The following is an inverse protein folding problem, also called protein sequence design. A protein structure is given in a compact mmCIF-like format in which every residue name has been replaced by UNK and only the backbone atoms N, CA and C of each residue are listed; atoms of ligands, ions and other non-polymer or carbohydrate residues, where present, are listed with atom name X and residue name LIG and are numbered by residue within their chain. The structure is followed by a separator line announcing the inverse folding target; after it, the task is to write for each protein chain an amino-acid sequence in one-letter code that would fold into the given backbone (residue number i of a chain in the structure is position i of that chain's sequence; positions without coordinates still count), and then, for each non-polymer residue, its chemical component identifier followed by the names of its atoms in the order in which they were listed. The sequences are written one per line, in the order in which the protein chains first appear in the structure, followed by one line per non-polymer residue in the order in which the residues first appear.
data_IF_678974264784
#
_entry.id   IF_678974264784
#
_cell.length_a   1.000
_cell.length_b   1.000
_cell.length_c   1.000
_cell.angle_alpha   90.00
_cell.angle_beta   90.00
_cell.angle_gamma   90.00
#
_symmetry.space_group_name_H-M   'P 1'
#
loop_
_entity.id
_entity.type
_entity.pdbx_description
1 polymer ?
#
# COMPACT_ATOMS: atom_id res chain seq x y z
N UNK A 1 -56.40 33.17 -6.64
CA UNK A 1 -55.77 33.10 -8.09
C UNK A 1 -53.98 33.55 -7.50
N UNK A 2 -53.74 34.50 -7.09
CA UNK A 2 -52.42 34.54 -6.85
C UNK A 2 -50.87 33.92 -6.39
N UNK A 3 -52.00 32.77 -5.30
CA UNK A 3 -50.84 32.11 -5.13
C UNK A 3 -50.63 30.87 -5.92
N UNK A 4 -51.47 30.01 -6.36
CA UNK A 4 -50.77 29.23 -7.77
C UNK A 4 -50.48 29.62 -8.70
N UNK A 5 -50.32 31.12 -8.76
CA UNK A 5 -49.20 31.69 -10.26
C UNK A 5 -47.82 31.68 -9.46
N UNK A 6 -47.11 32.15 -7.93
CA UNK A 6 -46.61 31.93 -7.87
C UNK A 6 -45.79 30.62 -7.47
N UNK A 7 -46.84 29.78 -7.24
CA UNK A 7 -46.35 28.40 -7.14
C UNK A 7 -45.62 27.82 -8.42
N UNK A 8 -46.65 28.16 -9.22
CA UNK A 8 -46.32 27.99 -10.92
C UNK A 8 -45.07 28.33 -11.70
N UNK A 9 -44.67 29.41 -11.18
CA UNK A 9 -43.45 30.36 -11.20
C UNK A 9 -42.12 29.34 -10.59
N UNK A 10 -42.62 29.74 -9.20
CA UNK A 10 -41.45 28.99 -8.39
C UNK A 10 -41.00 27.17 -8.84
N UNK A 11 -41.93 26.52 -9.37
CA UNK A 11 -42.06 25.30 -9.89
C UNK A 11 -40.82 25.10 -11.29
N UNK A 12 -41.50 26.43 -11.83
CA UNK A 12 -40.71 26.29 -13.32
C UNK A 12 -39.07 26.93 -13.41
N UNK A 13 -39.42 27.79 -12.36
CA UNK A 13 -37.69 28.11 -11.63
C UNK A 13 -36.72 27.20 -10.90
N UNK A 14 -37.06 26.43 -10.02
CA UNK A 14 -36.46 25.07 -9.46
C UNK A 14 -36.28 23.90 -10.61
N UNK A 15 -37.31 23.78 -11.95
CA UNK A 15 -36.92 23.10 -13.31
C UNK A 15 -36.11 23.82 -14.01
N UNK A 16 -35.58 24.76 -14.39
CA UNK A 16 -34.31 25.53 -14.86
C UNK A 16 -33.15 25.37 -13.85
N UNK A 17 -33.27 25.60 -12.47
CA UNK A 17 -32.51 25.12 -11.89
C UNK A 17 -31.44 23.79 -12.01
N UNK A 18 -32.72 22.70 -11.93
CA UNK A 18 -32.22 21.27 -12.05
C UNK A 18 -31.62 21.48 -13.26
N UNK A 19 -32.26 21.77 -14.28
CA UNK A 19 -30.96 22.05 -15.92
C UNK A 19 -29.65 22.38 -15.61
N UNK A 20 -29.53 23.61 -14.76
CA UNK A 20 -28.56 24.36 -14.71
C UNK A 20 -27.37 23.57 -13.96
N UNK A 21 -27.83 22.63 -12.75
CA UNK A 21 -26.84 22.60 -11.37
C UNK A 21 -26.53 21.19 -12.24
N UNK A 22 -27.47 20.31 -13.12
CA UNK A 22 -26.89 18.89 -13.83
C UNK A 22 -25.34 18.75 -14.05
N UNK A 23 -24.10 19.44 -14.59
CA UNK A 23 -22.88 19.47 -14.59
C UNK A 23 -21.62 19.75 -13.30
N UNK A 24 -22.22 20.40 -12.29
CA UNK A 24 -21.78 20.34 -10.50
C UNK A 24 -22.42 19.32 -10.17
N UNK A 25 -24.18 19.23 -9.77
CA UNK A 25 -24.22 18.44 -9.33
C UNK A 25 -25.57 17.24 -9.77
N UNK A 26 -24.66 16.13 -10.75
CA UNK A 26 -25.82 15.30 -11.09
C UNK A 26 -27.08 14.42 -10.49
N UNK A 27 -26.25 13.95 -9.07
CA UNK A 27 -27.75 13.45 -8.32
C UNK A 27 -28.71 14.37 -7.67
N UNK A 28 -28.16 15.47 -7.35
CA UNK A 28 -29.68 16.47 -6.71
C UNK A 28 -30.34 17.05 -7.89
N UNK A 29 -29.65 17.49 -9.11
CA UNK A 29 -30.64 17.36 -10.34
C UNK A 29 -31.26 16.51 -10.53
N UNK A 30 -30.68 15.27 -10.26
CA UNK A 30 -31.98 13.95 -10.71
C UNK A 30 -32.95 14.18 -9.66
N UNK A 31 -33.09 14.15 -8.28
CA UNK A 31 -33.36 14.24 -7.16
C UNK A 31 -34.46 15.22 -7.41
N UNK A 32 -34.32 16.32 -8.00
CA UNK A 32 -35.20 17.93 -8.39
C UNK A 32 -35.88 17.03 -9.31
N UNK A 33 -35.36 16.73 -10.30
CA UNK A 33 -36.29 16.15 -11.80
C UNK A 33 -37.27 14.89 -10.86
N UNK A 34 -37.06 14.05 -10.39
CA UNK A 34 -37.93 12.92 -9.48
C UNK A 34 -39.15 13.81 -8.59
N UNK A 35 -38.28 14.56 -7.93
CA UNK A 35 -39.39 15.34 -7.10
C UNK A 35 -40.27 16.21 -8.00
N UNK A 36 -40.04 17.32 -8.94
CA UNK A 36 -40.69 17.82 -9.94
C UNK A 36 -41.91 17.02 -11.15
N UNK A 37 -41.33 15.81 -10.94
CA UNK A 37 -41.74 14.70 -12.06
C UNK A 37 -41.48 15.10 -13.63
N UNK A 38 -40.38 16.12 -13.59
CA UNK A 38 -40.49 16.40 -15.02
C UNK A 38 -40.22 15.44 -16.05
N UNK A 39 -40.63 16.06 -17.24
CA UNK A 39 -40.06 14.94 -18.80
C UNK A 39 -38.71 15.10 -18.68
N UNK A 40 -37.66 14.34 -19.54
CA UNK A 40 -36.82 14.42 -19.91
C UNK A 40 -36.41 15.34 -20.86
N UNK A 41 -37.50 15.27 -21.79
CA UNK A 41 -37.69 16.60 -23.19
C UNK A 41 -37.12 17.85 -23.08
N UNK A 42 -37.48 17.89 -21.59
CA UNK A 42 -37.77 19.20 -20.91
C UNK A 42 -35.99 19.54 -20.16
N UNK A 43 -35.07 18.57 -20.01
CA UNK A 43 -33.93 18.96 -19.29
C UNK A 43 -32.97 18.81 -20.43
N UNK A 44 -33.20 20.23 -21.18
CA UNK A 44 -32.30 20.56 -22.15
C UNK A 44 -32.15 22.35 -21.87
N UNK A 45 -30.59 22.44 -22.00
CA UNK A 45 -30.72 24.12 -21.69
C UNK A 45 -31.02 25.04 -22.89
N UNK A 46 -32.16 25.96 -22.32
CA UNK A 46 -32.79 26.81 -23.01
C UNK A 46 -31.99 27.76 -22.66
N UNK A 47 -32.17 29.15 -23.89
CA UNK A 47 -31.55 30.35 -23.83
C UNK A 47 -32.59 31.01 -22.87
N UNK A 48 -33.48 31.01 -22.73
CA UNK A 48 -34.39 31.52 -22.38
C UNK A 48 -35.32 31.08 -21.30
N UNK A 49 -35.98 31.87 -20.34
CA UNK A 49 -36.82 31.61 -18.75
C UNK A 49 -38.42 31.65 -20.13
N UNK A 50 -38.51 30.13 -20.29
CA UNK A 50 -40.12 29.30 -20.74
C UNK A 50 -40.66 28.44 -19.60
N UNK A 51 -41.68 28.47 -19.48
CA UNK A 51 -42.76 27.65 -19.11
C UNK A 51 -42.57 26.21 -19.47
N UNK A 52 -41.53 25.61 -18.59
CA UNK A 52 -40.97 24.15 -18.59
C UNK A 52 -42.08 23.13 -18.23
N UNK A 53 -42.77 23.44 -17.13
CA UNK A 53 -44.10 23.08 -16.67
C UNK A 53 -45.38 23.62 -16.78
N UNK A 54 -45.99 22.42 -17.43
CA UNK A 54 -47.54 22.96 -17.81
C UNK A 54 -48.14 23.33 -16.43
N UNK A 55 -49.41 24.03 -16.42
CA UNK A 55 -50.57 24.13 -15.63
C UNK A 55 -51.16 22.71 -15.48
N UNK A 56 -51.31 22.54 -14.57
CA UNK A 56 -51.98 21.32 -13.59
C UNK A 56 -51.30 19.91 -14.01
N UNK A 57 -49.36 20.50 -14.17
CA UNK A 57 -48.55 19.09 -14.23
C UNK A 57 -48.58 18.46 -12.39
N UNK A 58 -48.41 17.34 -12.37
CA UNK A 58 -48.81 16.59 -11.20
C UNK A 58 -47.06 16.29 -10.87
N UNK A 59 -47.28 16.83 -9.76
CA UNK A 59 -45.43 16.99 -8.56
C UNK A 59 -45.66 15.80 -8.17
N UNK A 60 -43.57 14.85 -8.08
CA UNK A 60 -44.10 14.36 -7.01
C UNK A 60 -43.58 14.36 -5.37
N UNK A 61 -43.37 13.58 -4.84
CA UNK A 61 -42.71 13.45 -3.42
C UNK A 61 -41.68 14.46 -2.93
N UNK A 62 -41.89 15.34 -2.29
CA UNK A 62 -40.91 16.16 -2.28
C UNK A 62 -40.06 16.11 -1.03
N UNK A 63 -39.17 15.32 -0.80
CA UNK A 63 -38.02 15.02 0.29
C UNK A 63 -36.67 16.45 0.42
N UNK A 64 -35.97 16.60 1.09
CA UNK A 64 -34.98 17.57 1.76
C UNK A 64 -34.02 17.32 0.45
N UNK A 65 -33.42 18.85 -0.25
CA UNK A 65 -32.35 18.29 -1.02
C UNK A 65 -30.94 18.10 -0.79
N UNK A 66 -30.89 18.66 1.30
CA UNK A 66 -29.57 18.79 1.27
C UNK A 66 -29.67 19.19 3.31
N UNK A 67 -29.03 18.33 3.79
CA UNK A 67 -28.94 17.92 5.00
C UNK A 67 -27.45 19.21 5.58
N UNK A 68 -27.83 19.53 6.69
CA UNK A 68 -26.77 19.89 7.15
C UNK A 68 -25.55 19.38 7.73
N UNK A 69 -25.11 19.75 7.56
CA UNK A 69 -23.53 19.47 7.83
C UNK A 69 -23.16 20.05 9.26
N UNK A 70 -23.05 19.08 10.15
CA UNK A 70 -23.12 19.46 11.36
C UNK A 70 -21.54 19.49 11.65
N UNK A 71 -20.95 20.21 12.44
CA UNK A 71 -19.41 20.78 12.57
C UNK A 71 -18.51 19.64 13.85
N UNK A 72 -19.50 18.30 14.43
CA UNK A 72 -18.81 17.34 14.53
C UNK A 72 -18.70 16.28 13.72
N UNK A 73 -19.42 16.19 12.71
CA UNK A 73 -18.41 15.58 11.42
C UNK A 73 -17.75 15.48 10.55
N UNK A 74 -17.44 17.07 10.23
CA UNK A 74 -16.43 18.30 9.91
C UNK A 74 -15.11 17.47 10.88
N UNK A 75 -15.45 17.72 11.94
CA UNK A 75 -14.36 17.40 12.79
C UNK A 75 -13.61 16.11 12.32
N UNK A 76 -14.70 15.32 12.65
CA UNK A 76 -14.15 13.49 12.46
C UNK A 76 -13.32 13.37 11.02
N UNK A 77 -14.54 13.97 10.08
CA UNK A 77 -13.59 13.93 8.62
C UNK A 77 -12.48 14.39 8.73
N UNK A 78 -12.25 15.88 9.04
CA UNK A 78 -11.00 16.29 8.82
C UNK A 78 -10.03 15.54 10.04
N UNK A 79 -10.11 14.98 10.99
CA UNK A 79 -9.33 13.79 11.68
C UNK A 79 -8.47 13.15 10.84
N UNK A 80 -9.99 11.71 10.52
CA UNK A 80 -9.57 10.79 9.67
C UNK A 80 -9.17 11.31 7.99
N UNK A 81 -9.26 12.18 7.42
CA UNK A 81 -8.42 12.23 6.02
C UNK A 81 -7.54 13.70 6.25
N UNK A 82 -7.03 14.63 7.22
CA UNK A 82 -6.10 15.10 7.41
C UNK A 82 -4.54 14.44 6.79
N UNK A 83 -4.32 13.37 6.73
CA UNK A 83 -3.41 12.82 6.41
C UNK A 83 -2.58 12.57 7.37
N UNK A 84 -2.32 10.90 7.38
CA UNK A 84 -1.25 11.11 8.33
C UNK A 84 0.16 11.09 7.66
N UNK A 85 0.61 12.48 7.85
CA UNK A 85 2.03 12.65 7.58
C UNK A 85 2.52 11.23 8.81
N UNK A 86 3.24 10.61 7.98
CA UNK A 86 4.17 10.00 9.31
C UNK A 86 5.37 10.73 9.92
N UNK A 87 4.67 11.98 10.23
CA UNK A 87 5.84 12.30 11.54
C UNK A 87 4.74 12.26 12.69
N UNK A 88 5.07 10.65 13.58
CA UNK A 88 5.85 10.74 14.63
C UNK A 88 4.76 11.87 15.68
N UNK A 89 3.82 12.09 15.75
CA UNK A 89 3.31 12.67 17.48
C UNK A 89 3.69 13.26 18.04
N UNK A 90 4.00 13.87 18.89
CA UNK A 90 4.95 14.10 19.89
C UNK A 90 4.75 13.55 21.08
N UNK A 91 3.71 12.88 21.48
CA UNK A 91 3.22 11.99 23.00
C UNK A 91 3.94 10.97 22.32
N UNK A 92 4.06 9.93 21.16
CA UNK A 92 4.26 8.50 21.07
C UNK A 92 5.41 9.05 20.68
N UNK A 93 6.43 10.07 20.64
CA UNK A 93 7.87 10.53 20.38
C UNK A 93 8.56 10.82 21.81
N UNK A 94 7.40 10.92 23.05
CA UNK A 94 8.02 10.94 24.47
C UNK A 94 8.27 9.69 24.65
N UNK A 95 7.26 9.22 24.99
CA UNK A 95 7.50 7.78 25.00
C UNK A 95 8.33 7.07 24.67
N UNK A 96 8.64 6.75 23.18
CA UNK A 96 9.74 6.26 22.59
C UNK A 96 10.96 6.83 23.21
N UNK A 97 11.01 7.74 23.15
CA UNK A 97 12.57 9.02 23.45
C UNK A 97 12.85 7.91 24.87
N UNK A 98 11.73 8.09 25.51
CA UNK A 98 12.29 7.86 27.15
C UNK A 98 12.09 6.34 27.10
N UNK A 99 11.90 5.57 26.14
CA UNK A 99 11.90 3.87 26.35
C UNK A 99 13.38 3.73 25.87
N UNK A 100 13.84 4.50 24.50
CA UNK A 100 14.84 4.10 23.70
C UNK A 100 16.09 4.76 24.88
N UNK A 101 16.01 5.72 25.79
CA UNK A 101 17.06 5.81 26.91
C UNK A 101 17.56 4.66 27.57
N UNK A 102 16.07 3.70 28.12
CA UNK A 102 16.17 3.29 29.01
C UNK A 102 16.45 2.28 28.89
N UNK A 103 16.52 1.87 27.34
CA UNK A 103 16.93 0.30 27.41
C UNK A 103 18.28 0.58 26.66
N UNK A 104 18.79 1.42 25.88
CA UNK A 104 19.97 1.64 25.68
C UNK A 104 20.71 1.71 26.95
N UNK A 105 20.73 2.47 27.90
CA UNK A 105 21.36 2.43 29.52
C UNK A 105 21.39 0.51 29.79
N UNK A 106 20.49 -0.57 30.03
CA UNK A 106 20.29 -1.39 30.10
C UNK A 106 20.83 -2.20 29.08
N UNK A 107 20.99 -1.89 28.08
CA UNK A 107 22.32 -2.66 26.80
C UNK A 107 23.41 -2.70 27.51
N UNK A 108 23.74 -1.03 27.64
CA UNK A 108 24.92 -0.98 28.53
C UNK A 108 25.34 -1.65 29.60
N UNK A 109 25.02 -1.67 30.91
CA UNK A 109 24.75 -2.30 31.70
C UNK A 109 25.06 -4.33 31.79
N UNK A 110 24.61 -4.62 30.53
CA UNK A 110 24.13 -5.82 30.75
C UNK A 110 26.18 -6.28 29.77
N UNK A 111 26.25 -5.01 28.81
CA UNK A 111 27.33 -5.36 27.86
C UNK A 111 29.00 -5.39 29.28
N UNK A 112 28.43 -4.29 30.09
CA UNK A 112 29.89 -4.41 31.09
C UNK A 112 30.02 -5.59 32.03
N UNK A 113 28.10 -6.12 32.18
CA UNK A 113 28.43 -7.22 33.34
C UNK A 113 29.25 -8.68 32.21
N UNK A 114 28.67 -8.50 30.81
CA UNK A 114 29.37 -9.62 30.29
C UNK A 114 31.39 -9.19 30.06
N UNK A 115 31.40 -8.46 30.13
CA UNK A 115 32.89 -7.90 29.94
C UNK A 115 33.56 -8.27 31.33
N UNK A 116 33.05 -8.29 32.33
CA UNK A 116 33.58 -8.62 33.78
C UNK A 116 33.75 -9.86 33.90
N UNK A 117 32.68 -10.45 33.49
CA UNK A 117 32.48 -11.91 33.61
C UNK A 117 33.45 -12.60 32.43
N UNK A 118 33.29 -12.12 31.74
CA UNK A 118 34.70 -12.41 30.81
C UNK A 118 36.21 -12.15 31.39
N UNK A 119 36.47 -11.67 32.25
CA UNK A 119 37.61 -10.32 32.72
C UNK A 119 37.64 -11.59 34.19
N UNK A 120 36.88 -12.22 34.70
CA UNK A 120 37.46 -12.25 35.72
C UNK A 120 37.51 -14.35 36.04
N UNK A 121 37.22 -14.46 34.40
CA UNK A 121 37.72 -16.07 33.78
C UNK A 121 36.41 -16.89 34.55
N UNK A 122 34.50 -16.28 34.30
CA UNK A 122 33.80 -17.37 34.94
C UNK A 122 33.44 -18.23 33.52
N UNK A 123 33.00 -19.10 34.18
CA UNK A 123 32.59 -20.52 33.12
C UNK A 123 31.78 -19.87 32.29
N UNK A 124 31.27 -20.48 30.75
CA UNK A 124 31.12 -20.13 30.15
C UNK A 124 29.79 -20.65 29.97
N UNK A 125 28.91 -21.08 30.83
CA UNK A 125 28.02 -21.53 31.31
C UNK A 125 27.40 -20.40 31.88
N UNK A 126 27.89 -19.30 32.24
CA UNK A 126 27.37 -18.07 33.07
C UNK A 126 27.19 -17.26 32.82
N UNK A 127 28.21 -16.76 31.81
CA UNK A 127 28.40 -15.12 30.85
C UNK A 127 27.21 -15.39 29.63
N UNK A 128 27.24 -17.06 28.81
CA UNK A 128 26.17 -16.93 28.15
C UNK A 128 24.56 -16.80 27.46
N UNK A 129 23.87 -17.08 28.74
CA UNK A 129 22.93 -16.47 28.92
C UNK A 129 22.92 -14.61 29.30
N UNK A 130 23.37 -14.06 29.69
CA UNK A 130 23.59 -12.44 29.86
C UNK A 130 23.97 -11.92 28.26
N UNK A 131 24.84 -13.13 27.32
CA UNK A 131 24.77 -12.33 25.96
C UNK A 131 23.83 -12.71 25.14
N UNK A 132 22.84 -13.83 25.24
CA UNK A 132 21.64 -14.02 24.55
C UNK A 132 20.82 -12.63 25.18
N UNK A 133 20.52 -12.30 26.38
CA UNK A 133 19.79 -11.21 26.92
C UNK A 133 19.97 -9.91 26.11
N UNK A 134 21.56 -9.79 25.64
CA UNK A 134 21.99 -8.62 25.39
C UNK A 134 21.52 -8.59 23.51
N UNK A 135 21.61 -9.44 22.94
CA UNK A 135 21.38 -10.02 21.82
C UNK A 135 19.87 -9.59 21.84
N UNK A 136 18.91 -9.99 22.77
CA UNK A 136 17.61 -9.58 22.92
C UNK A 136 16.83 -8.10 23.03
N UNK A 137 17.66 -7.80 23.99
CA UNK A 137 17.78 -5.99 24.25
C UNK A 137 18.13 -5.46 22.85
N UNK A 138 19.22 -5.59 21.83
CA UNK A 138 19.56 -4.80 20.76
C UNK A 138 18.31 -5.05 19.73
N UNK A 139 17.96 -5.98 19.83
CA UNK A 139 16.88 -6.84 18.87
C UNK A 139 15.68 -5.55 18.88
N UNK A 140 15.22 -5.53 20.50
CA UNK A 140 14.49 -4.65 20.77
C UNK A 140 14.48 -3.10 20.64
N UNK A 141 16.10 -2.70 20.71
CA UNK A 141 16.22 -1.40 20.43
C UNK A 141 16.43 -1.05 19.04
N UNK A 142 16.41 -2.06 18.03
CA UNK A 142 16.20 -1.75 16.97
C UNK A 142 15.39 -1.68 16.22
N UNK A 143 14.31 -2.49 16.53
CA UNK A 143 12.56 -2.46 16.46
C UNK A 143 12.34 -1.50 16.99
N UNK A 144 12.50 -0.21 17.95
CA UNK A 144 11.62 0.74 18.76
C UNK A 144 12.79 2.30 17.72
N UNK A 145 13.44 2.23 17.49
CA UNK A 145 14.17 3.05 16.61
C UNK A 145 13.58 3.35 15.43
N UNK A 146 13.08 2.21 14.90
CA UNK A 146 12.97 2.02 13.13
C UNK A 146 13.89 2.52 12.32
N UNK A 147 15.10 2.47 12.61
CA UNK A 147 16.16 1.56 11.93
C UNK A 147 16.21 0.51 11.80
N UNK A 148 15.20 -0.05 10.56
CA UNK A 148 14.87 -1.19 9.76
C UNK A 148 16.73 -1.39 10.10
N UNK A 149 16.43 -3.45 10.57
CA UNK A 149 17.78 -4.10 10.46
C UNK A 149 17.50 -4.88 9.11
N UNK A 150 17.15 -4.18 7.77
CA UNK A 150 17.36 -3.95 6.25
C UNK A 150 18.99 -4.18 6.02
N UNK A 151 19.92 -3.68 6.63
CA UNK A 151 21.21 -3.54 6.41
C UNK A 151 21.88 -4.92 7.24
N UNK A 152 21.00 -6.00 7.58
CA UNK A 152 22.58 -6.97 8.31
C UNK A 152 21.44 -8.28 8.53
N UNK A 153 20.32 -8.69 7.68
CA UNK A 153 19.68 -10.06 7.81
C UNK A 153 19.17 -9.74 6.73
N UNK A 154 19.97 -10.18 5.49
CA UNK A 154 20.04 -10.12 4.22
C UNK A 154 20.82 -11.41 3.90
N UNK A 155 20.57 -12.76 4.48
CA UNK A 155 20.82 -14.11 4.63
C UNK A 155 19.91 -14.76 4.28
N UNK A 156 18.89 -14.84 3.82
CA UNK A 156 18.62 -16.40 3.28
C UNK A 156 17.12 -15.65 2.54
N UNK A 157 17.85 -16.16 1.19
CA UNK A 157 17.08 -16.46 -0.20
C UNK A 157 15.47 -16.03 -0.40
N UNK A 158 15.68 -15.09 -0.78
CA UNK A 158 14.36 -14.18 -1.83
C UNK A 158 14.33 -13.81 -3.07
N UNK A 159 15.60 -13.80 -4.00
CA UNK A 159 15.70 -13.07 -5.21
C UNK A 159 14.83 -13.46 -6.27
N UNK A 160 13.89 -12.70 -6.56
CA UNK A 160 13.05 -12.50 -7.59
C UNK A 160 14.43 -12.24 -9.19
N UNK A 161 14.34 -13.04 -9.65
CA UNK A 161 15.11 -12.56 -10.41
C UNK A 161 14.44 -12.08 -11.51
N UNK A 162 14.45 -11.21 -11.75
CA UNK A 162 14.03 -10.19 -13.05
C UNK A 162 14.85 -10.05 -14.58
N UNK A 163 15.90 -10.64 -14.36
CA UNK A 163 16.90 -10.77 -15.61
C UNK A 163 17.45 -12.13 -15.79
N UNK A 164 17.05 -12.76 -17.31
CA UNK A 164 18.22 -13.84 -17.18
C UNK A 164 19.28 -13.85 -17.41
N UNK A 165 19.51 -12.81 -18.10
CA UNK A 165 21.23 -12.32 -18.60
C UNK A 165 22.07 -12.08 -17.60
N UNK A 166 21.79 -11.80 -16.43
CA UNK A 166 22.63 -11.47 -15.26
C UNK A 166 22.41 -12.78 -14.50
N UNK A 167 21.48 -13.51 -14.42
CA UNK A 167 21.65 -15.17 -14.10
C UNK A 167 22.95 -15.96 -14.61
N UNK A 168 23.07 -16.00 -16.08
CA UNK A 168 24.00 -16.45 -17.18
C UNK A 168 25.75 -15.61 -16.23
N UNK A 169 25.44 -14.52 -15.93
CA UNK A 169 27.11 -13.87 -15.69
C UNK A 169 27.52 -14.19 -14.62
N UNK A 170 26.52 -14.87 -13.54
CA UNK A 170 26.75 -14.51 -11.80
C UNK A 170 26.75 -16.09 -11.75
N UNK A 171 26.39 -17.46 -12.52
CA UNK A 171 26.62 -18.83 -13.07
C UNK A 171 27.69 -19.07 -13.23
N UNK A 172 28.52 -18.02 -14.25
CA UNK A 172 29.91 -18.06 -14.55
C UNK A 172 31.08 -17.33 -13.85
N UNK A 173 30.35 -16.36 -13.23
CA UNK A 173 31.33 -16.17 -12.13
C UNK A 173 31.37 -17.26 -11.10
N UNK A 174 30.39 -17.85 -10.43
CA UNK A 174 30.30 -19.25 -9.36
C UNK A 174 31.17 -19.67 -10.13
N UNK A 175 30.77 -20.37 -11.32
CA UNK A 175 32.03 -21.36 -11.46
C UNK A 175 33.64 -21.47 -11.60
N UNK A 176 33.90 -19.82 -11.88
CA UNK A 176 35.16 -19.42 -11.96
C UNK A 176 35.62 -19.41 -10.53
N UNK A 177 34.88 -19.30 -9.40
CA UNK A 177 35.33 -19.08 -8.16
C UNK A 177 35.31 -20.58 -7.51
N UNK A 178 34.25 -21.64 -8.19
CA UNK A 178 34.58 -23.20 -7.85
C UNK A 178 35.94 -23.74 -8.41
N UNK A 179 36.19 -23.34 -9.46
CA UNK A 179 36.90 -23.80 -10.84
C UNK A 179 38.66 -23.02 -9.81
N UNK A 180 38.55 -22.17 -9.59
CA UNK A 180 39.66 -21.36 -8.56
C UNK A 180 39.95 -21.95 -7.05
N UNK A 181 38.90 -22.38 -6.48
CA UNK A 181 39.05 -23.57 -4.97
C UNK A 181 39.37 -24.54 -5.19
N UNK A 182 38.76 -25.07 -6.05
CA UNK A 182 39.58 -26.83 -6.50
C UNK A 182 41.14 -26.55 -6.92
N UNK A 183 41.39 -25.79 -7.72
CA UNK A 183 42.73 -25.17 -7.96
C UNK A 183 43.50 -25.30 -6.65
N UNK A 184 43.39 -24.23 -6.14
CA UNK A 184 43.29 -23.69 -4.94
C UNK A 184 43.75 -25.15 -3.26
N UNK A 185 43.35 -26.36 -3.67
CA UNK A 185 43.36 -27.20 -2.81
C UNK A 185 42.09 -27.24 -1.92
N UNK A 186 40.72 -26.54 -1.96
CA UNK A 186 39.85 -26.59 -0.88
C UNK A 186 39.15 -27.53 -0.25
N UNK A 187 38.77 -28.18 0.18
CA UNK A 187 38.49 -29.76 0.68
C UNK A 187 36.99 -29.67 0.14
N UNK A 188 36.96 -30.80 -0.57
CA UNK A 188 35.29 -31.30 -1.05
C UNK A 188 34.37 -30.28 -0.62
N UNK A 189 34.14 -30.59 0.96
CA UNK A 189 33.17 -30.04 1.81
C UNK A 189 32.57 -28.45 1.82
N UNK A 190 33.39 -27.99 0.92
CA UNK A 190 33.43 -26.01 1.17
C UNK A 190 32.60 -26.10 -0.32
N UNK A 191 33.19 -26.55 -1.55
CA UNK A 191 33.07 -26.30 -2.81
C UNK A 191 31.82 -27.21 -3.28
N UNK A 192 31.64 -28.38 -2.84
CA UNK A 192 30.24 -29.03 -2.76
C UNK A 192 28.87 -28.37 -2.80
N UNK A 193 28.36 -27.88 -1.71
CA UNK A 193 27.36 -27.10 -1.61
C UNK A 193 27.42 -26.34 -2.55
N UNK A 194 27.93 -25.67 -3.22
CA UNK A 194 28.08 -24.52 -4.25
C UNK A 194 27.78 -24.72 -5.36
N UNK A 195 28.26 -26.11 -5.89
CA UNK A 195 27.73 -26.68 -6.77
C UNK A 195 26.76 -27.69 -6.99
N UNK A 196 26.12 -27.87 -6.16
CA UNK A 196 24.79 -28.35 -5.76
C UNK A 196 24.00 -27.45 -5.88
N UNK A 197 23.90 -25.95 -5.35
CA UNK A 197 23.22 -25.06 -5.89
C UNK A 197 22.85 -24.23 -7.30
N UNK A 198 24.22 -24.74 -8.07
CA UNK A 198 24.56 -23.81 -9.62
C UNK A 198 23.85 -25.13 -10.14
N UNK A 199 23.92 -26.95 -10.19
CA UNK A 199 22.75 -27.53 -10.84
C UNK A 199 21.49 -27.22 -10.50
N UNK A 200 20.75 -26.66 -9.32
CA UNK A 200 19.69 -26.67 -9.05
C UNK A 200 19.02 -25.24 -9.58
N UNK A 201 20.25 -24.46 -9.63
CA UNK A 201 19.67 -22.87 -10.34
C UNK A 201 19.59 -23.17 -11.92
N UNK A 202 20.21 -24.22 -12.61
CA UNK A 202 20.19 -24.50 -14.03
C UNK A 202 19.14 -25.21 -14.26
N UNK A 203 18.63 -26.03 -13.48
CA UNK A 203 17.36 -26.84 -13.90
C UNK A 203 16.18 -26.13 -13.35
N UNK A 204 16.16 -25.12 -12.52
CA UNK A 204 15.11 -24.18 -12.54
C UNK A 204 14.73 -23.29 -14.07
N UNK A 205 16.15 -22.77 -14.41
CA UNK A 205 16.38 -21.93 -15.30
C UNK A 205 15.69 -22.88 -16.74
N UNK A 206 15.96 -24.10 -17.12
CA UNK A 206 16.29 -25.16 -17.85
C UNK A 206 14.58 -25.36 -17.99
N UNK A 207 13.79 -25.22 -16.97
CA UNK A 207 12.51 -25.29 -16.60
C UNK A 207 11.42 -23.64 -17.21
N UNK A 208 12.00 -22.61 -16.53
CA UNK A 208 11.55 -21.64 -16.82
C UNK A 208 11.47 -21.17 -18.30
N UNK A 209 12.94 -21.68 -19.51
CA UNK A 209 12.89 -21.59 -20.61
C UNK A 209 11.82 -22.52 -21.58
N UNK A 210 11.92 -23.61 -20.69
CA UNK A 210 11.09 -24.36 -21.60
C UNK A 210 9.57 -23.82 -21.23
N UNK A 211 8.87 -23.74 -20.40
CA UNK A 211 7.72 -22.99 -20.00
C UNK A 211 7.35 -21.80 -20.71
N UNK A 212 7.86 -20.85 -20.69
CA UNK A 212 8.47 -19.62 -21.22
C UNK A 212 7.55 -19.78 -23.40
N UNK A 213 8.74 -20.97 -23.74
CA UNK A 213 8.44 -21.81 -25.02
C UNK A 213 7.13 -21.77 -25.50
N UNK A 214 6.95 -22.74 -24.37
CA UNK A 214 5.19 -23.43 -24.69
C UNK A 214 4.82 -22.25 -24.78
N UNK A 215 4.43 -21.27 -24.05
CA UNK A 215 3.51 -20.05 -23.94
C UNK A 215 2.99 -19.15 -25.26
N UNK A 216 4.57 -19.65 -25.88
CA UNK A 216 4.66 -18.47 -27.11
C UNK A 216 3.85 -19.15 -28.16
N UNK A 217 3.67 -20.68 -28.74
CA UNK A 217 3.35 -21.94 -29.37
C UNK A 217 1.55 -21.78 -29.09
N UNK A 218 1.00 -21.36 -28.34
CA UNK A 218 -0.78 -21.36 -28.14
C UNK A 218 -1.39 -19.81 -28.53
N UNK A 219 -1.08 -19.09 -29.55
CA UNK A 219 -2.39 -18.34 -30.00
C UNK A 219 -3.08 -19.22 -31.19
N UNK A 220 -4.85 -19.31 -31.00
CA UNK A 220 -5.28 -19.89 -32.09
C UNK A 220 -5.41 -18.83 -32.67
N UNK A 221 -4.56 -18.76 -33.93
CA UNK A 221 -4.83 -17.58 -35.29
C UNK A 221 -6.84 -17.64 -35.88
N UNK A 222 -6.87 -16.33 -35.56
CA UNK A 222 -8.46 -16.06 -36.21
C UNK A 222 -7.96 -15.98 -37.63
N UNK A 223 -8.67 -16.71 -37.99
CA UNK A 223 -9.24 -16.91 -39.22
C UNK A 223 -10.32 -15.90 -39.99
N UNK A 224 -9.88 -14.60 -40.26
CA UNK A 224 -10.29 -14.02 -40.81
C UNK A 224 -11.00 -14.09 -42.37
N UNK A 225 -12.25 -14.90 -42.40
CA UNK A 225 -12.74 -14.67 -43.59
C UNK A 225 -13.26 -13.52 -44.33
N UNK A 226 -13.07 -13.76 -45.89
CA UNK A 226 -13.55 -12.32 -46.90
C UNK A 226 -15.07 -12.70 -46.90
#
# INVERSE_FOLDING_TARGET
ARAGTVIGICCNIACLLAILLKPYMPVTSDIMKEQLQAPDDVLVIVPEFTMLLPPRHKLGKPSPLFTKIEPAQVEQLKQQFSGRQKSRSPEANVRDVTAIAKLSAAVTQQAELVRMLKTSGAARSIWQPHVAVLLELKQQLAAVQGIDAAAAASNSNGLQVANPAEVARLEAEIAKQVMQMKSSGAAKSEWQPHVNILLGLKSQLAGQVKTKRIHVCSYPAVRISR
#
